data_IF_514218027078
#
_entry.id   IF_514218027078
#
_cell.length_a   1.000
_cell.length_b   1.000
_cell.length_c   1.000
_cell.angle_alpha   90.00
_cell.angle_beta   90.00
_cell.angle_gamma   90.00
#
_symmetry.space_group_name_H-M   'P 1'
#
loop_
_entity.id
_entity.type
_entity.pdbx_description
1 polymer ?
#
# COMPACT_ATOMS: atom_id res chain seq x y z
N UNK A 1 -1.25 -17.18 -3.79
CA UNK A 1 -1.97 -17.00 -5.25
C UNK A 1 -2.50 -17.77 -6.25
N UNK A 2 -2.94 -18.42 -6.18
CA UNK A 2 -3.17 -18.96 -7.62
C UNK A 2 -3.59 -19.16 -9.00
N UNK A 3 -3.18 -19.01 -10.13
CA UNK A 3 -3.71 -18.43 -11.20
C UNK A 3 -5.52 -18.42 -11.78
N UNK A 4 -5.73 -18.92 -11.20
CA UNK A 4 -7.46 -18.73 -11.14
C UNK A 4 -7.89 -17.30 -10.31
N UNK A 5 -7.45 -17.46 -9.07
CA UNK A 5 -7.91 -16.01 -7.82
C UNK A 5 -7.45 -14.82 -8.60
N UNK A 6 -6.19 -14.74 -9.31
CA UNK A 6 -5.31 -13.91 -9.53
C UNK A 6 -6.28 -12.76 -11.09
N UNK A 7 -6.80 -13.68 -11.67
CA UNK A 7 -7.42 -14.06 -12.78
C UNK A 7 -9.27 -13.32 -12.78
N UNK A 8 -9.84 -13.57 -11.20
CA UNK A 8 -10.75 -13.09 -10.50
C UNK A 8 -10.44 -11.61 -9.85
N UNK A 9 -9.66 -11.48 -9.56
CA UNK A 9 -9.26 -9.77 -8.75
C UNK A 9 -8.87 -9.18 -10.16
N UNK A 10 -8.14 -9.52 -11.06
CA UNK A 10 -7.74 -8.89 -12.32
C UNK A 10 -9.32 -8.23 -12.98
N UNK A 11 -10.71 -8.87 -12.92
CA UNK A 11 -11.91 -8.60 -13.51
C UNK A 11 -12.26 -7.66 -12.31
N UNK A 12 -11.94 -7.59 -10.97
CA UNK A 12 -12.50 -6.38 -10.05
C UNK A 12 -11.50 -5.25 -10.45
N UNK A 13 -10.75 -4.96 -11.25
CA UNK A 13 -9.88 -3.87 -11.16
C UNK A 13 -10.50 -2.76 -12.48
N UNK A 14 -10.67 -2.21 -12.23
CA UNK A 14 -10.59 -0.68 -13.59
C UNK A 14 -9.12 -0.01 -13.64
N UNK A 15 -8.52 0.09 -14.30
CA UNK A 15 -7.40 1.64 -14.96
C UNK A 15 -8.07 2.73 -14.60
N UNK A 16 -8.04 3.68 -13.90
CA UNK A 16 -8.06 4.95 -13.88
C UNK A 16 -6.92 5.55 -14.68
N UNK A 17 -7.31 6.51 -15.66
CA UNK A 17 -6.31 7.83 -16.72
C UNK A 17 -7.19 9.50 -15.74
N UNK A 18 -5.79 9.76 -15.59
CA UNK A 18 -5.29 11.43 -15.56
C UNK A 18 -4.71 11.75 -16.13
N UNK A 19 -5.63 12.41 -17.37
CA UNK A 19 -5.30 13.33 -18.67
C UNK A 19 -4.24 12.53 -19.84
N UNK A 20 -4.95 11.69 -19.82
CA UNK A 20 -4.21 10.21 -20.90
C UNK A 20 -3.16 9.13 -20.16
N UNK A 21 -2.76 9.35 -18.86
CA UNK A 21 -1.56 9.17 -18.34
C UNK A 21 -2.31 7.88 -17.82
N UNK A 22 -1.56 6.27 -17.03
CA UNK A 22 -2.27 5.22 -16.20
C UNK A 22 -2.13 6.48 -14.85
N UNK A 23 -3.13 6.57 -13.93
CA UNK A 23 -3.51 7.07 -13.06
C UNK A 23 -3.17 6.01 -11.56
N UNK A 24 -3.44 4.70 -11.86
CA UNK A 24 -3.39 3.86 -10.90
C UNK A 24 -4.69 3.06 -10.98
N UNK A 25 -4.93 1.55 -10.21
CA UNK A 25 -6.35 0.82 -10.09
C UNK A 25 -7.02 1.11 -9.01
N UNK A 26 -8.17 1.44 -9.52
CA UNK A 26 -9.56 1.13 -8.46
C UNK A 26 -10.20 0.22 -8.62
N UNK A 27 -11.21 -0.38 -7.51
CA UNK A 27 -12.60 -1.34 -7.71
C UNK A 27 -13.01 -0.91 -8.80
N UNK A 28 -13.37 -1.76 -9.76
CA UNK A 28 -14.37 -1.86 -10.82
C UNK A 28 -16.06 -1.81 -9.41
N UNK A 29 -16.84 -0.86 -9.78
CA UNK A 29 -17.68 -0.60 -9.08
C UNK A 29 -19.23 -1.41 -9.24
N UNK A 30 -19.00 -1.96 -10.75
CA UNK A 30 -20.22 -2.70 -11.17
C UNK A 30 -19.50 -4.84 -11.01
N UNK A 31 -18.44 -4.73 -10.33
CA UNK A 31 -17.72 -6.15 -10.48
C UNK A 31 -18.48 -6.61 -9.17
N UNK A 32 -19.16 -7.70 -9.44
CA UNK A 32 -19.88 -8.41 -8.77
C UNK A 32 -19.17 -10.04 -8.36
N UNK A 33 -18.74 -9.88 -6.97
CA UNK A 33 -17.72 -10.90 -6.70
C UNK A 33 -18.13 -12.37 -7.29
N UNK A 34 -17.12 -13.21 -7.89
CA UNK A 34 -17.91 -14.55 -8.04
C UNK A 34 -18.07 -15.75 -6.93
N UNK A 35 -18.47 -16.42 -7.11
CA UNK A 35 -18.60 -17.60 -5.96
C UNK A 35 -17.16 -18.17 -6.16
N UNK A 36 -16.41 -18.38 -4.74
CA UNK A 36 -15.47 -19.36 -4.73
C UNK A 36 -16.10 -20.66 -4.29
N UNK A 37 -14.84 -21.72 -4.81
CA UNK A 37 -15.48 -23.06 -4.12
C UNK A 37 -15.12 -22.73 -2.28
N UNK A 38 -15.22 -23.90 -1.87
CA UNK A 38 -15.19 -24.19 -0.77
C UNK A 38 -13.29 -24.56 -0.01
N UNK A 39 -12.52 -24.73 -1.29
CA UNK A 39 -11.13 -25.04 -1.12
C UNK A 39 -10.20 -23.40 -1.20
N UNK A 40 -10.71 -22.79 -2.19
CA UNK A 40 -10.48 -21.46 -2.55
C UNK A 40 -11.06 -20.46 -1.62
N UNK A 41 -12.25 -20.43 -0.90
CA UNK A 41 -12.29 -19.63 0.32
C UNK A 41 -11.37 -19.88 1.56
N UNK A 42 -11.20 -21.38 1.71
CA UNK A 42 -10.38 -21.55 3.11
C UNK A 42 -9.14 -21.35 2.69
N UNK A 43 -8.66 -21.56 0.88
CA UNK A 43 -6.95 -20.63 0.96
C UNK A 43 -6.79 -19.37 1.04
N UNK A 44 -8.05 -18.44 0.69
CA UNK A 44 -8.52 -17.09 0.80
C UNK A 44 -7.44 -17.03 2.24
N UNK A 45 -8.67 -17.17 3.34
CA UNK A 45 -9.02 -16.79 4.54
C UNK A 45 -7.13 -17.63 5.41
N UNK A 46 -7.16 -18.84 5.14
CA UNK A 46 -5.48 -19.35 5.68
C UNK A 46 -4.24 -18.75 5.05
N UNK A 47 -4.17 -18.51 4.32
CA UNK A 47 -2.96 -17.83 3.63
C UNK A 47 -2.87 -16.79 2.79
N UNK A 48 -3.85 -16.26 1.98
CA UNK A 48 -3.83 -15.33 0.77
C UNK A 48 -4.33 -13.61 1.60
N UNK A 49 -5.10 -13.49 2.12
CA UNK A 49 -5.20 -12.44 3.07
C UNK A 49 -4.50 -12.40 4.26
N UNK A 50 -3.77 -13.33 4.92
CA UNK A 50 -2.85 -12.91 6.18
C UNK A 50 -1.63 -12.39 5.49
N UNK A 51 -1.43 -13.08 4.82
CA UNK A 51 0.19 -13.03 3.51
C UNK A 51 0.19 -11.18 2.99
N UNK A 52 -1.24 -10.83 2.57
CA UNK A 52 -1.10 -9.31 2.20
C UNK A 52 -1.15 -8.64 3.54
N UNK A 53 -1.89 -8.96 4.43
CA UNK A 53 -1.84 -8.40 5.84
C UNK A 53 -0.62 -8.13 6.36
N UNK A 54 0.09 -8.93 6.20
CA UNK A 54 1.63 -9.11 6.86
C UNK A 54 2.57 -8.11 5.80
N UNK A 55 2.31 -8.31 4.77
CA UNK A 55 2.85 -7.66 3.26
C UNK A 55 2.50 -6.33 3.45
N UNK A 56 1.80 -5.50 3.66
CA UNK A 56 0.73 -4.54 4.07
C UNK A 56 1.03 -3.65 5.31
N UNK A 57 1.64 -4.09 6.14
CA UNK A 57 1.68 -4.30 8.00
C UNK A 57 2.56 -3.12 7.84
N UNK A 58 1.96 -1.69 8.40
CA UNK A 58 2.94 -0.10 8.87
C UNK A 58 3.97 -0.60 9.43
N UNK A 59 5.36 0.02 8.59
CA UNK A 59 6.28 -0.10 9.21
C UNK A 59 6.16 1.06 10.86
N UNK A 60 7.54 0.33 11.96
CA UNK A 60 7.04 0.75 12.86
C UNK A 60 8.30 2.11 13.00
N UNK A 61 7.22 3.07 13.67
CA UNK A 61 8.14 4.48 13.82
C UNK A 61 9.46 4.70 14.09
N UNK A 62 10.19 3.74 15.21
CA UNK A 62 11.57 3.97 15.07
C UNK A 62 12.10 3.37 13.74
N UNK A 63 11.76 2.92 13.10
CA UNK A 63 12.39 2.60 12.25
C UNK A 63 12.11 3.65 11.05
N UNK A 64 10.84 4.28 10.78
CA UNK A 64 10.41 5.51 9.64
C UNK A 64 11.56 6.57 10.30
N UNK A 65 11.64 6.90 11.58
CA UNK A 65 12.11 7.80 11.63
C UNK A 65 14.06 8.15 11.29
N UNK A 66 14.55 6.64 11.47
CA UNK A 66 15.75 6.12 11.39
C UNK A 66 16.18 6.45 9.66
N UNK A 67 15.08 5.77 8.81
CA UNK A 67 15.20 5.93 7.53
C UNK A 67 14.88 7.86 7.10
N UNK A 68 14.17 8.06 7.15
CA UNK A 68 13.34 9.92 7.06
C UNK A 68 15.35 10.48 7.13
N UNK A 69 15.70 10.26 8.65
CA UNK A 69 17.16 10.67 9.08
C UNK A 69 18.08 10.61 8.44
N UNK A 70 18.01 9.40 7.44
CA UNK A 70 19.25 8.67 6.91
C UNK A 70 19.20 9.54 5.04
N UNK A 71 17.42 9.90 4.96
CA UNK A 71 17.34 10.69 4.20
C UNK A 71 17.90 11.78 3.93
N UNK A 72 17.58 12.34 4.95
CA UNK A 72 17.41 14.05 5.24
C UNK A 72 18.97 14.50 5.40
N UNK A 73 19.73 13.67 6.10
CA UNK A 73 21.31 14.10 6.20
C UNK A 73 21.88 14.72 4.73
N UNK A 74 21.43 13.95 3.73
CA UNK A 74 22.49 14.22 2.18
C UNK A 74 22.04 16.06 1.97
N UNK A 75 20.90 16.72 2.64
CA UNK A 75 20.42 17.79 2.60
C UNK A 75 20.66 19.13 3.75
N UNK A 76 21.69 18.47 4.66
CA UNK A 76 22.23 19.06 5.45
C UNK A 76 22.06 20.56 5.56
N UNK A 77 21.47 21.31 6.34
CA UNK A 77 21.56 22.45 6.58
C UNK A 77 21.82 23.07 8.26
N UNK A 78 23.18 23.78 7.80
CA UNK A 78 23.95 24.51 8.95
C UNK A 78 22.71 25.62 9.63
N UNK A 79 23.01 25.64 11.22
CA UNK A 79 22.70 26.05 12.00
C UNK A 79 20.45 26.37 12.14
N UNK A 80 20.27 25.21 12.07
CA UNK A 80 19.24 24.81 11.85
C UNK A 80 18.56 24.75 13.71
N UNK A 81 17.47 25.07 14.09
CA UNK A 81 17.46 24.56 15.67
C UNK A 81 16.77 23.45 15.72
N UNK A 82 17.33 22.98 16.88
CA UNK A 82 17.05 21.12 17.13
C UNK A 82 15.95 20.96 17.45
N UNK A 83 15.08 22.00 17.80
CA UNK A 83 13.74 21.77 17.87
C UNK A 83 12.81 22.03 17.12
N UNK A 84 13.48 22.55 15.64
CA UNK A 84 13.01 22.40 14.14
C UNK A 84 13.13 21.16 13.60
N UNK A 85 14.32 20.81 13.81
CA UNK A 85 14.61 19.29 13.10
C UNK A 85 13.58 18.18 13.81
N UNK A 86 13.57 18.36 15.23
CA UNK A 86 12.82 17.61 15.43
C UNK A 86 11.53 17.47 15.16
N UNK A 87 10.91 18.88 15.01
CA UNK A 87 9.11 18.81 14.43
C UNK A 87 9.51 18.40 13.04
N UNK A 88 10.41 18.40 12.18
CA UNK A 88 10.34 18.09 10.45
C UNK A 88 10.26 16.92 10.89
N UNK A 89 11.33 16.04 11.69
CA UNK A 89 11.34 14.28 11.45
C UNK A 89 9.80 13.73 11.99
N UNK A 90 9.31 14.17 12.88
CA UNK A 90 8.13 13.92 13.68
C UNK A 90 6.93 13.72 12.97
N UNK A 91 6.70 15.19 11.65
CA UNK A 91 5.68 15.14 10.66
C UNK A 91 6.23 14.00 9.11
N UNK A 92 7.65 13.96 9.15
CA UNK A 92 7.54 12.79 8.18
C UNK A 92 7.40 11.26 8.92
N UNK A 93 7.96 11.11 9.70
CA UNK A 93 7.35 9.60 10.90
C UNK A 93 5.83 9.67 10.96
N UNK A 94 5.31 10.69 10.92
CA UNK A 94 3.52 10.69 11.09
C UNK A 94 2.73 10.51 9.89
N UNK A 95 3.45 10.88 9.02
CA UNK A 95 2.77 11.12 7.20
C UNK A 95 3.62 9.49 6.70
N UNK A 96 4.11 8.69 6.68
CA UNK A 96 5.28 7.82 6.35
C UNK A 96 4.84 6.35 7.47
N UNK A 97 4.54 6.42 8.66
CA UNK A 97 3.94 5.07 9.66
C UNK A 97 2.89 4.58 8.92
N UNK A 98 1.72 5.21 8.06
CA UNK A 98 0.78 4.00 7.48
C UNK A 98 1.48 3.44 6.63
N UNK A 99 2.51 3.15 6.18
CA UNK A 99 2.74 2.79 4.80
C UNK A 99 3.99 1.51 5.15
N UNK A 100 4.19 0.55 4.78
CA UNK A 100 4.80 -0.60 4.93
C UNK A 100 6.33 -0.45 4.54
N UNK A 101 7.90 -0.71 5.44
CA UNK A 101 8.63 -0.71 5.43
C UNK A 101 9.24 -0.86 3.80
N UNK A 102 8.89 -1.96 2.79
CA UNK A 102 9.52 -2.18 1.66
C UNK A 102 8.99 -1.31 0.91
N UNK A 103 7.52 -0.64 1.13
CA UNK A 103 7.09 0.37 -0.12
C UNK A 103 7.71 2.00 0.04
N UNK A 104 8.06 2.19 1.77
CA UNK A 104 9.20 3.43 2.40
C UNK A 104 10.45 3.83 1.50
N UNK A 105 11.32 2.01 1.81
CA UNK A 105 12.32 1.63 1.44
C UNK A 105 12.63 2.28 -0.26
N UNK A 106 11.34 1.64 -1.00
CA UNK A 106 11.51 1.90 -2.53
C UNK A 106 11.04 2.92 -3.27
N UNK A 107 10.43 3.35 -2.29
CA UNK A 107 10.32 5.28 -2.78
C UNK A 107 11.34 6.07 -3.02
N UNK A 108 12.10 5.87 -1.37
CA UNK A 108 13.26 6.62 -1.45
C UNK A 108 14.48 6.34 -1.85
N UNK A 109 14.96 5.03 -2.33
CA UNK A 109 15.59 4.46 -3.42
C UNK A 109 15.25 4.74 -4.99
N UNK A 110 13.96 4.91 -4.98
CA UNK A 110 13.87 5.45 -6.36
C UNK A 110 14.30 7.15 -6.34
N UNK A 111 13.59 7.85 -5.52
CA UNK A 111 14.44 9.45 -5.30
C UNK A 111 15.77 9.28 -5.41
N UNK A 112 16.40 8.51 -4.67
CA UNK A 112 17.94 8.81 -4.45
C UNK A 112 18.24 8.23 -5.75
N UNK A 113 17.66 7.92 -6.55
CA UNK A 113 18.27 7.33 -7.42
C UNK A 113 17.95 8.13 -9.47
N UNK A 114 17.07 9.23 -8.55
CA UNK A 114 16.80 10.53 -9.84
C UNK A 114 18.27 11.29 -9.94
N UNK A 115 18.42 11.77 -11.49
CA UNK A 115 19.17 13.11 -11.69
C UNK A 115 18.81 14.49 -11.16
N UNK A 116 19.46 14.88 -10.87
CA UNK A 116 19.34 16.27 -10.74
C UNK A 116 18.30 16.70 -9.41
N UNK A 117 18.07 15.86 -8.56
CA UNK A 117 16.95 15.75 -7.32
C UNK A 117 17.33 16.64 -6.42
N UNK A 118 15.87 17.28 -6.07
CA UNK A 118 16.37 18.26 -4.91
C UNK A 118 16.12 17.41 -3.61
N UNK A 119 16.11 18.26 -2.46
CA UNK A 119 15.57 17.82 -1.42
C UNK A 119 13.86 17.55 -1.72
N UNK A 120 13.92 16.00 -0.77
CA UNK A 120 12.10 15.62 -1.03
C UNK A 120 11.53 16.32 -0.27
N UNK A 121 10.33 16.74 -0.05
CA UNK A 121 8.92 16.89 0.29
C UNK A 121 8.30 15.48 1.10
N UNK A 122 7.69 15.99 2.03
CA UNK A 122 7.01 14.73 2.45
C UNK A 122 6.35 14.05 1.54
N UNK A 123 5.56 14.83 0.51
CA UNK A 123 4.17 14.60 -0.22
C UNK A 123 4.93 13.67 -0.96
N UNK A 124 6.31 13.90 -1.65
CA UNK A 124 6.73 13.51 -2.71
C UNK A 124 6.96 11.69 -2.16
N UNK A 125 7.74 11.45 -1.03
CA UNK A 125 7.46 10.14 -0.79
C UNK A 125 6.53 9.29 -0.61
N UNK A 126 5.53 9.93 0.48
CA UNK A 126 3.85 9.75 0.41
C UNK A 126 3.58 9.00 -1.33
N UNK A 127 3.28 9.69 -2.20
CA UNK A 127 2.78 9.61 -3.21
C UNK A 127 3.57 8.55 -3.51
N UNK A 128 4.72 8.49 -3.76
CA UNK A 128 5.46 6.98 -4.16
C UNK A 128 5.52 5.82 -3.42
N UNK A 129 5.26 6.14 -2.10
CA UNK A 129 4.71 4.98 -1.34
C UNK A 129 3.13 4.39 -1.33
N UNK A 130 2.39 5.55 -1.55
CA UNK A 130 0.61 5.17 -2.27
C UNK A 130 0.92 4.53 -3.64
N UNK A 131 1.11 4.70 -4.62
CA UNK A 131 1.29 3.92 -5.29
C UNK A 131 2.17 2.95 -5.61
N UNK A 132 2.35 2.35 -4.92
CA UNK A 132 2.90 0.91 -4.53
C UNK A 132 2.36 -0.11 -3.63
N UNK A 133 1.86 0.88 -2.56
CA UNK A 133 0.41 0.03 -2.13
C UNK A 133 -0.89 -0.48 -2.40
N UNK A 134 -0.89 0.42 -3.85
CA UNK A 134 -2.56 0.53 -4.16
C UNK A 134 -3.28 -0.85 -4.74
N UNK A 135 -2.46 -1.30 -5.47
CA UNK A 135 -3.01 -2.50 -6.06
C UNK A 135 -2.80 -3.90 -4.81
N UNK A 136 -1.63 -4.26 -4.16
CA UNK A 136 -2.15 -4.94 -2.97
C UNK A 136 -2.77 -4.82 -2.14
N UNK A 137 -2.91 -3.26 -1.97
CA UNK A 137 -4.58 -2.88 -0.95
C UNK A 137 -5.60 -3.10 -1.61
N UNK A 138 -5.80 -2.89 -2.94
CA UNK A 138 -6.85 -3.43 -3.59
C UNK A 138 -7.38 -4.78 -3.51
N UNK A 139 -5.93 -5.79 -4.21
CA UNK A 139 -6.34 -7.16 -3.99
C UNK A 139 -6.93 -7.48 -2.43
N UNK A 140 -6.13 -6.62 -1.49
CA UNK A 140 -6.43 -7.30 -0.33
C UNK A 140 -7.85 -6.82 0.27
N UNK A 141 -8.86 -5.65 -0.35
CA UNK A 141 -9.94 -5.42 -0.23
C UNK A 141 -11.19 -6.64 -1.50
N UNK A 142 -10.52 -6.43 -2.61
CA UNK A 142 -11.47 -7.41 -3.22
C UNK A 142 -11.27 -8.83 -2.95
N UNK A 143 -9.90 -9.63 -2.13
CA UNK A 143 -10.38 -11.25 -1.52
C UNK A 143 -11.45 -11.08 -0.71
N UNK A 144 -10.99 -9.81 0.54
CA UNK A 144 -12.36 -9.99 1.86
C UNK A 144 -13.49 -9.72 0.84
N UNK A 145 -14.02 -9.90 -0.45
CA UNK A 145 -15.40 -9.30 -0.57
C UNK A 145 -15.46 -10.55 -1.36
N UNK A 146 -14.77 -11.70 -2.13
CA UNK A 146 -14.79 -12.83 -2.00
C UNK A 146 -15.11 -13.88 -1.19
N UNK A 147 -14.60 -13.80 -0.01
CA UNK A 147 -14.73 -14.01 1.50
C UNK A 147 -16.25 -14.02 1.62
N UNK A 148 -16.66 -12.91 1.93
CA UNK A 148 -18.26 -12.01 2.39
C UNK A 148 -19.01 -12.91 1.37
N UNK A 149 -18.41 -12.82 -0.13
CA UNK A 149 -19.85 -12.99 -1.03
C UNK A 149 -19.86 -14.93 -0.62
N UNK A 150 -19.15 -15.35 -0.52
CA UNK A 150 -19.55 -16.50 0.03
C UNK A 150 -19.54 -16.90 1.75
N UNK A 151 -19.69 -16.17 2.30
CA UNK A 151 -20.15 -16.59 3.88
C UNK A 151 -21.62 -16.36 3.50
N UNK A 152 -22.08 -15.32 2.98
CA UNK A 152 -23.46 -15.21 2.65
C UNK A 152 -24.58 -16.01 1.77
N UNK A 153 -23.50 -16.51 1.26
CA UNK A 153 -24.31 -17.99 0.32
C UNK A 153 -24.19 -19.35 1.29
N UNK A 154 -24.08 -19.62 2.18
CA UNK A 154 -23.42 -20.53 3.11
C UNK A 154 -25.02 -20.75 3.52
N UNK A 155 -25.53 -21.74 3.49
CA UNK A 155 -26.82 -22.56 4.51
C UNK A 155 -26.66 -22.04 5.58
N UNK A 156 -27.50 -20.75 5.84
CA UNK A 156 -27.80 -20.58 7.68
C UNK A 156 -27.25 -18.52 7.79
N UNK A 157 -27.16 -18.03 6.12
CA UNK A 157 -26.88 -16.72 5.96
C UNK A 157 -27.50 -16.18 6.73
N UNK A 158 -27.30 -15.19 7.99
CA UNK A 158 -28.42 -14.56 8.77
C UNK A 158 -29.50 -13.37 7.85
N UNK A 159 -30.57 -13.15 8.46
CA UNK A 159 -31.40 -12.08 8.22
C UNK A 159 -31.02 -11.21 9.46
#
# INVERSE_FOLDING_TARGET
MKPRLLSMLAFGKRNSLIDGEFGGRHEDLNWAPPLVSREEYREILASDIPALEIHLRPADGPWVNGRCAALLSHYYVPDVPFELQVAALEDWVRLLSPFPKWAIQAAVDEWLSRPGRQKPMPGDIIAACRWRVEEPALNLKLLRKLVARYERELPGGRT
#
